data_IF_022658231511
#
_entry.id   IF_022658231511
#
_cell.length_a   1.000
_cell.length_b   1.000
_cell.length_c   1.000
_cell.angle_alpha   90.00
_cell.angle_beta   90.00
_cell.angle_gamma   90.00
#
_symmetry.space_group_name_H-M   'P 1'
#
loop_
_entity.id
_entity.type
_entity.pdbx_description
1 polymer ?
#
# COMPACT_ATOMS: atom_id res chain seq x y z
N UNK A 1 -34.92 37.04 14.97
CA UNK A 1 -34.26 36.51 13.14
C UNK A 1 -33.50 36.41 12.92
N UNK A 2 -32.72 35.61 13.05
CA UNK A 2 -31.70 33.99 11.86
C UNK A 2 -31.85 34.63 10.81
N UNK A 3 -30.55 34.08 10.22
CA UNK A 3 -29.44 33.30 10.30
C UNK A 3 -28.51 33.90 9.34
N UNK A 4 -27.23 32.70 9.53
CA UNK A 4 -26.63 32.12 9.96
C UNK A 4 -25.46 31.70 8.95
N UNK A 5 -24.11 31.65 10.02
CA UNK A 5 -22.81 31.48 9.53
C UNK A 5 -23.17 29.90 9.00
N UNK A 6 -22.78 29.70 7.75
CA UNK A 6 -22.44 28.27 6.71
C UNK A 6 -21.21 27.99 6.97
N UNK A 7 -19.90 28.21 7.22
CA UNK A 7 -18.78 27.41 7.64
C UNK A 7 -19.31 25.92 7.50
N UNK A 8 -19.15 24.92 6.52
CA UNK A 8 -19.43 23.47 6.55
C UNK A 8 -19.31 22.75 5.17
N UNK A 9 -17.92 22.35 5.02
CA UNK A 9 -17.73 21.55 3.60
C UNK A 9 -16.45 21.40 3.38
N UNK A 10 -15.70 21.56 4.50
CA UNK A 10 -14.05 20.37 4.93
C UNK A 10 -14.70 19.30 4.77
N UNK A 11 -15.46 18.55 3.55
CA UNK A 11 -15.31 17.13 3.23
C UNK A 11 -14.07 16.91 4.09
N UNK A 12 -13.74 16.31 4.91
CA UNK A 12 -12.92 15.36 5.31
C UNK A 12 -12.55 14.32 4.42
N UNK A 13 -11.11 14.21 3.16
CA UNK A 13 -10.69 13.67 2.59
C UNK A 13 -10.89 12.47 3.84
N UNK A 14 -11.65 11.44 3.18
CA UNK A 14 -11.22 9.76 4.16
C UNK A 14 -9.70 10.20 4.00
N UNK A 15 -9.23 9.88 4.94
CA UNK A 15 -7.42 9.55 5.25
C UNK A 15 -7.49 8.20 4.65
N UNK A 16 -7.09 8.18 3.29
CA UNK A 16 -6.64 7.17 2.62
C UNK A 16 -5.17 6.71 3.51
N UNK A 17 -5.53 5.67 4.32
CA UNK A 17 -4.62 5.09 5.05
C UNK A 17 -3.92 4.53 3.73
N UNK A 18 -2.54 4.98 3.61
CA UNK A 18 -1.67 4.39 2.38
C UNK A 18 -1.88 3.09 2.40
N UNK A 19 -1.83 2.50 1.11
CA UNK A 19 -2.27 1.23 1.28
C UNK A 19 -0.49 0.89 1.04
N UNK A 20 -0.75 -0.61 2.18
CA UNK A 20 0.18 -1.26 2.26
C UNK A 20 0.67 -2.29 0.82
N UNK A 21 1.51 -1.97 0.27
CA UNK A 21 2.41 -2.68 -0.54
C UNK A 21 3.21 -3.62 -0.19
N UNK A 22 2.90 -5.57 -0.09
CA UNK A 22 3.54 -6.66 0.24
C UNK A 22 4.65 -7.03 -1.42
N UNK A 23 5.62 -7.13 -1.27
CA UNK A 23 6.24 -6.79 -2.67
C UNK A 23 6.77 -8.27 -2.23
N UNK A 24 6.92 -9.38 -3.20
CA UNK A 24 7.01 -10.91 -3.07
C UNK A 24 7.76 -11.63 -4.14
N UNK A 25 8.50 -12.44 -4.04
CA UNK A 25 9.43 -13.42 -4.33
C UNK A 25 8.13 -14.31 -5.28
N UNK A 26 8.52 -14.09 -6.38
CA UNK A 26 6.84 -15.37 -6.90
C UNK A 26 6.54 -17.01 -6.16
N UNK A 27 7.58 -17.39 -5.64
CA UNK A 27 7.42 -18.82 -4.98
C UNK A 27 6.93 -18.30 -3.26
N UNK A 28 7.17 -16.95 -3.41
CA UNK A 28 6.65 -16.41 -1.41
C UNK A 28 5.04 -16.47 -1.80
N UNK A 29 4.08 -16.61 -2.71
CA UNK A 29 3.07 -16.14 -3.12
C UNK A 29 2.02 -16.78 -2.14
N UNK A 30 2.15 -17.54 -1.37
CA UNK A 30 0.76 -18.05 0.07
C UNK A 30 1.41 -17.20 1.21
N UNK A 31 3.15 -17.19 1.52
CA UNK A 31 3.15 -15.78 2.36
C UNK A 31 2.57 -14.40 2.36
N UNK A 32 2.70 -14.11 1.21
CA UNK A 32 2.42 -12.80 0.78
C UNK A 32 0.47 -12.60 0.97
N UNK A 33 -0.13 -13.46 0.25
CA UNK A 33 -1.67 -13.75 0.70
C UNK A 33 -1.91 -13.87 1.92
N UNK A 34 -1.09 -14.53 2.74
CA UNK A 34 -1.07 -14.87 4.23
C UNK A 34 -1.23 -13.54 5.15
N UNK A 35 -0.05 -12.76 4.93
CA UNK A 35 -0.05 -11.44 5.43
C UNK A 35 -0.91 -10.33 5.06
N UNK A 36 -1.06 -10.42 4.03
CA UNK A 36 -2.33 -9.28 3.09
C UNK A 36 -4.19 -9.57 3.97
N UNK A 37 -3.74 -10.95 4.04
CA UNK A 37 -5.39 -11.10 4.52
C UNK A 37 -5.51 -11.20 6.11
N UNK A 38 -4.36 -10.81 7.04
CA UNK A 38 -3.87 -10.49 8.26
C UNK A 38 -4.25 -8.62 8.40
N UNK A 39 -3.83 -7.90 7.41
CA UNK A 39 -3.88 -6.74 7.01
C UNK A 39 -5.24 -6.15 7.01
N UNK A 40 -6.16 -7.16 6.35
CA UNK A 40 -7.16 -6.34 5.60
C UNK A 40 -7.70 -7.15 6.97
N UNK A 41 -8.31 -7.85 7.77
CA UNK A 41 -9.34 -7.79 8.71
C UNK A 41 -9.19 -6.83 9.64
N UNK A 42 -7.63 -5.94 10.15
CA UNK A 42 -7.65 -4.94 10.43
C UNK A 42 -7.81 -3.61 10.11
N UNK A 43 -8.61 -3.47 8.76
CA UNK A 43 -9.00 -2.23 7.99
C UNK A 43 -8.28 -1.84 6.95
N UNK A 44 -6.48 -2.58 6.69
CA UNK A 44 -5.65 -1.82 6.23
C UNK A 44 -6.13 -2.18 4.60
N UNK A 45 -5.92 -1.20 3.98
CA UNK A 45 -5.74 -1.53 2.34
C UNK A 45 -4.30 -2.29 1.67
N UNK A 46 -4.12 -3.30 0.68
CA UNK A 46 -3.13 -3.61 0.82
C UNK A 46 -2.79 -4.07 -0.62
N UNK A 47 -1.72 -3.66 -1.49
CA UNK A 47 -1.62 -4.34 -2.47
C UNK A 47 -0.47 -5.25 -2.72
N UNK A 48 -0.36 -5.93 -3.88
CA UNK A 48 0.24 -6.98 -3.96
C UNK A 48 1.31 -6.44 -5.17
N UNK A 49 2.57 -6.65 -4.78
CA UNK A 49 4.16 -6.20 -5.64
C UNK A 49 4.83 -7.79 -6.01
N UNK A 50 4.49 -8.23 -7.55
CA UNK A 50 5.44 -9.33 -7.58
C UNK A 50 6.84 -8.78 -7.83
N UNK A 51 8.20 -8.89 -7.29
CA UNK A 51 9.03 -8.84 -7.80
C UNK A 51 10.39 -10.13 -7.82
N UNK A 52 10.83 -9.82 -9.17
CA UNK A 52 11.16 -11.38 -9.44
C UNK A 52 12.50 -10.59 -10.17
N UNK A 53 13.76 -10.31 -9.29
CA UNK A 53 14.72 -9.54 -10.02
C UNK A 53 15.46 -10.69 -10.79
N UNK A 54 16.34 -9.66 -11.84
CA UNK A 54 17.04 -10.97 -12.79
C UNK A 54 18.28 -11.19 -11.19
N UNK A 55 18.64 -12.99 -11.47
CA UNK A 55 19.94 -12.93 -10.57
C UNK A 55 21.09 -12.51 -11.01
N UNK A 56 21.17 -11.81 -12.10
CA UNK A 56 22.24 -10.94 -12.42
C UNK A 56 22.50 -9.51 -12.27
N UNK A 57 21.52 -9.26 -11.44
CA UNK A 57 21.67 -7.87 -11.55
C UNK A 57 21.64 -7.82 -9.90
N UNK A 58 22.40 -6.54 -9.30
CA UNK A 58 23.21 -6.12 -7.83
C UNK A 58 21.66 -6.10 -7.20
N UNK A 59 21.31 -6.66 -6.09
CA UNK A 59 20.29 -6.80 -4.90
C UNK A 59 20.21 -5.41 -4.51
N UNK A 60 21.33 -4.60 -4.31
CA UNK A 60 20.68 -3.23 -4.43
C UNK A 60 20.43 -2.33 -5.08
N UNK A 61 20.64 -2.70 -6.30
CA UNK A 61 20.22 -1.76 -7.65
C UNK A 61 18.60 -2.14 -7.79
N UNK A 62 18.39 -3.37 -7.01
CA UNK A 62 17.19 -4.12 -7.41
C UNK A 62 16.36 -3.61 -6.15
N UNK A 63 16.50 -3.36 -4.83
CA UNK A 63 15.89 -2.68 -4.02
C UNK A 63 15.58 -1.43 -3.93
N UNK A 64 16.16 -0.25 -4.51
CA UNK A 64 16.04 0.78 -5.28
C UNK A 64 14.98 1.02 -6.16
N UNK A 65 14.62 0.10 -6.84
CA UNK A 65 13.02 0.47 -7.49
C UNK A 65 12.30 -0.06 -6.96
N UNK A 66 12.14 -0.61 -5.91
CA UNK A 66 11.34 -1.37 -4.82
C UNK A 66 10.69 -0.19 -4.24
N UNK A 67 11.51 0.94 -3.97
CA UNK A 67 11.74 1.96 -3.10
C UNK A 67 10.93 3.26 -4.01
N UNK A 68 10.93 2.82 -5.28
CA UNK A 68 10.12 3.85 -6.25
C UNK A 68 8.75 3.41 -6.66
N UNK A 69 8.48 2.39 -5.84
CA UNK A 69 7.30 1.64 -6.32
C UNK A 69 6.18 2.58 -5.45
N UNK A 70 4.80 2.73 -5.83
CA UNK A 70 4.21 3.70 -5.53
C UNK A 70 3.80 2.52 -4.36
N UNK A 71 3.36 3.26 -2.75
CA UNK A 71 2.49 2.67 -1.65
C UNK A 71 2.53 3.42 -0.68
#
# INVERSE_FOLDING_TARGET
MTTGTGTSGGAGRPQTAEPITISFAGFNRAWAAWIGHRLNLRGYQVSFQRWDPPVTENLETSFADLVLAPG
#
